data_IF_350944596993
#
_entry.id   IF_350944596993
#
_cell.length_a   1.000
_cell.length_b   1.000
_cell.length_c   1.000
_cell.angle_alpha   90.00
_cell.angle_beta   90.00
_cell.angle_gamma   90.00
#
_symmetry.space_group_name_H-M   'P 1'
#
loop_
_entity.id
_entity.type
_entity.pdbx_description
1 polymer ?
#
# COMPACT_ATOMS: atom_id res chain seq x y z
N UNK A 1 -8.38 -8.13 -4.49
CA UNK A 1 -7.78 -7.63 -3.72
C UNK A 1 -6.63 -8.63 -3.41
N UNK A 2 -7.39 -10.26 -2.96
CA UNK A 2 -7.17 -11.37 -2.45
C UNK A 2 -5.85 -12.12 -3.59
N UNK A 3 -6.23 -11.67 -5.22
CA UNK A 3 -5.36 -12.65 -5.86
C UNK A 3 -3.60 -11.23 -6.05
N UNK A 4 -3.33 -10.23 -5.14
CA UNK A 4 -2.31 -9.46 -5.26
C UNK A 4 -1.58 -10.14 -4.32
N UNK A 5 -2.30 -9.95 -2.95
CA UNK A 5 -1.70 -10.50 -2.07
C UNK A 5 -1.05 -11.79 -1.95
N UNK A 6 -1.78 -13.25 -2.61
CA UNK A 6 -1.85 -14.55 -3.02
C UNK A 6 -0.28 -14.86 -3.61
N UNK A 7 -0.38 -13.82 -5.04
CA UNK A 7 0.59 -13.19 -5.79
C UNK A 7 2.14 -12.81 -5.48
N UNK A 8 2.22 -11.93 -4.58
CA UNK A 8 2.82 -10.98 -4.21
C UNK A 8 3.89 -11.53 -3.34
N UNK A 9 5.02 -12.93 -3.72
CA UNK A 9 5.74 -13.72 -2.55
C UNK A 9 7.03 -12.85 -2.57
N UNK A 10 7.62 -11.87 -3.00
CA UNK A 10 8.46 -11.44 -3.14
C UNK A 10 8.45 -9.98 -1.98
N UNK A 11 7.29 -9.50 -1.64
CA UNK A 11 7.29 -8.65 -0.55
C UNK A 11 6.15 -9.12 1.00
N UNK A 12 5.73 -8.10 1.23
CA UNK A 12 5.01 -8.37 2.72
C UNK A 12 3.54 -6.97 2.01
N UNK A 13 2.60 -7.61 2.27
CA UNK A 13 1.61 -6.94 2.31
C UNK A 13 1.26 -6.48 3.85
N UNK A 14 0.89 -4.91 3.58
CA UNK A 14 -0.12 -4.55 4.96
C UNK A 14 -0.72 -3.91 4.84
N UNK A 15 -2.51 -4.26 5.87
CA UNK A 15 -3.63 -3.34 5.58
C UNK A 15 -3.55 -3.06 6.88
N UNK A 16 -3.87 -1.44 6.34
CA UNK A 16 -4.14 -0.44 6.70
C UNK A 16 -5.76 0.08 6.89
N UNK A 17 -6.49 -0.24 8.18
CA UNK A 17 -7.64 0.22 7.94
C UNK A 17 -7.61 1.91 8.56
N UNK A 18 -8.08 2.81 7.69
CA UNK A 18 -7.64 4.28 8.04
C UNK A 18 -8.60 4.45 8.95
N UNK A 19 -10.13 4.25 8.91
CA UNK A 19 -10.90 3.95 10.08
C UNK A 19 -10.49 4.29 11.27
N UNK A 20 -9.71 3.21 11.74
CA UNK A 20 -8.79 3.24 13.07
C UNK A 20 -7.70 4.58 13.06
N UNK A 21 -7.63 5.22 14.50
CA UNK A 21 -6.80 6.59 14.63
C UNK A 21 -5.20 6.22 14.53
N UNK A 22 -4.50 4.94 14.62
CA UNK A 22 -3.03 4.58 13.62
C UNK A 22 -3.46 4.60 12.41
N UNK A 23 -4.63 4.35 11.73
CA UNK A 23 -4.49 4.28 10.15
C UNK A 23 -5.12 5.57 9.64
N UNK A 24 -5.30 6.49 10.24
CA UNK A 24 -5.58 8.09 10.01
C UNK A 24 -4.11 8.91 9.86
N UNK A 25 -3.91 8.93 11.43
CA UNK A 25 -2.31 9.13 11.34
C UNK A 25 -1.57 8.88 10.46
N UNK A 26 -1.29 7.66 9.60
CA UNK A 26 -0.64 7.20 8.44
C UNK A 26 -1.23 7.83 7.06
N UNK A 27 -2.69 7.72 7.21
CA UNK A 27 -3.15 8.50 5.91
C UNK A 27 -2.74 9.88 6.16
N UNK A 28 -3.12 10.77 6.95
CA UNK A 28 -2.55 12.06 6.93
C UNK A 28 -0.83 12.08 7.06
N UNK A 29 -0.18 11.37 7.72
CA UNK A 29 0.88 11.36 7.11
C UNK A 29 1.70 11.25 5.86
N UNK A 30 0.61 10.43 5.05
CA UNK A 30 1.05 10.54 3.93
C UNK A 30 0.09 10.74 2.93
N UNK A 31 -0.42 11.60 3.14
CA UNK A 31 -1.51 12.97 2.19
C UNK A 31 -2.24 11.67 1.82
N UNK A 32 -3.20 10.68 1.84
CA UNK A 32 -3.61 9.46 1.24
C UNK A 32 -5.20 10.43 1.09
N UNK A 33 -5.46 10.85 -0.11
CA UNK A 33 -6.64 11.54 -0.43
C UNK A 33 -8.21 10.63 -0.69
N UNK A 34 -7.85 9.30 -0.79
CA UNK A 34 -8.78 8.25 -0.40
C UNK A 34 -8.58 6.84 -0.47
N UNK A 35 -9.67 6.14 -0.23
CA UNK A 35 -9.50 4.43 -0.49
C UNK A 35 -10.04 3.89 -2.04
N UNK A 36 -9.78 3.01 -2.14
CA UNK A 36 -8.31 2.13 -1.51
C UNK A 36 -7.26 3.41 -2.26
N UNK A 37 -6.06 2.67 -1.54
CA UNK A 37 -4.67 3.26 -2.13
C UNK A 37 -3.89 2.23 -1.80
N UNK A 38 -3.14 2.13 -3.05
CA UNK A 38 -2.08 0.99 -2.67
C UNK A 38 -0.53 1.80 -3.03
N UNK A 39 0.11 1.72 -1.92
CA UNK A 39 1.66 2.30 -1.91
C UNK A 39 2.66 0.71 -1.32
N UNK A 40 3.99 1.13 -2.17
CA UNK A 40 4.89 0.73 -2.41
C UNK A 40 5.94 1.35 -1.43
N UNK A 41 6.79 0.61 -0.48
CA UNK A 41 7.77 0.95 0.10
C UNK A 41 9.07 0.11 0.00
N UNK A 42 10.24 0.63 -0.16
CA UNK A 42 11.42 -0.45 -0.13
C UNK A 42 11.74 -0.80 1.43
N UNK A 43 12.70 -1.19 1.35
CA UNK A 43 13.28 -1.81 2.70
C UNK A 43 13.79 -0.83 3.94
N UNK A 44 13.79 0.33 3.60
CA UNK A 44 14.40 1.94 3.92
C UNK A 44 13.32 2.37 4.76
N UNK A 45 11.62 1.65 4.34
CA UNK A 45 10.57 2.77 4.17
C UNK A 45 10.13 4.18 3.59
N UNK A 46 10.96 4.05 2.56
CA UNK A 46 10.86 5.17 1.09
C UNK A 46 9.98 4.99 0.40
N UNK A 47 8.56 5.42 0.29
CA UNK A 47 7.75 5.31 -0.66
C UNK A 47 8.21 5.02 -2.48
N UNK A 48 8.20 4.50 -2.71
CA UNK A 48 8.72 4.24 -4.19
C UNK A 48 7.92 4.01 -5.27
N UNK A 49 6.32 4.21 -4.99
CA UNK A 49 5.08 3.84 -5.73
C UNK A 49 4.04 4.20 -5.22
N UNK A 50 2.89 4.71 -5.74
CA UNK A 50 1.91 4.75 -5.22
C UNK A 50 0.50 4.54 -6.56
N UNK A 51 -0.73 4.04 -6.23
CA UNK A 51 -1.34 3.67 -7.41
C UNK A 51 -2.85 3.64 -6.37
N UNK A 52 -3.93 4.21 -7.24
CA UNK A 52 -5.36 4.29 -7.06
C UNK A 52 -6.30 2.86 -7.39
N UNK A 53 -5.49 2.00 -7.95
CA UNK A 53 -6.18 0.69 -7.94
C UNK A 53 -5.15 -0.13 -8.02
N UNK A 54 -5.68 -1.59 -7.79
CA UNK A 54 -4.29 -2.92 -7.66
C UNK A 54 -3.24 -2.37 -9.02
N UNK A 55 -1.83 -2.44 -8.68
CA UNK A 55 -0.99 -2.74 -9.54
C UNK A 55 -1.31 -3.92 -9.82
N UNK A 56 -0.68 -3.94 -11.03
CA UNK A 56 -0.43 -5.68 -12.10
C UNK A 56 1.20 -6.01 -11.01
N UNK A 57 1.60 -7.18 -11.30
CA UNK A 57 2.45 -7.82 -10.55
C UNK A 57 4.25 -7.82 -11.24
N UNK A 58 3.79 -7.43 -12.38
CA UNK A 58 5.04 -6.61 -13.66
C UNK A 58 5.37 -5.18 -12.97
N UNK A 59 4.83 -4.30 -12.17
CA UNK A 59 5.70 -3.15 -11.83
C UNK A 59 5.40 -3.62 -10.50
N UNK A 60 5.22 -4.62 -9.57
CA UNK A 60 6.33 -4.90 -8.64
C UNK A 60 7.36 -5.70 -8.74
N UNK A 61 9.00 -5.27 -8.08
CA UNK A 61 10.20 -5.60 -7.75
C UNK A 61 10.39 -7.18 -7.25
#
# INVERSE_FOLDING_TARGET
MDRLEQAWARGRMIRVDILTPIGRAFADRHAFEGTPTFVLFDGAGREVARWRQPPPLSELP
#
